data_IF_073420096389
#
_entry.id   IF_073420096389
#
_cell.length_a   1.000
_cell.length_b   1.000
_cell.length_c   1.000
_cell.angle_alpha   90.00
_cell.angle_beta   90.00
_cell.angle_gamma   90.00
#
_symmetry.space_group_name_H-M   'P 1'
#
loop_
_entity.id
_entity.type
_entity.pdbx_description
1 polymer ?
#
# COMPACT_ATOMS: atom_id res chain seq x y z
N UNK A 1 -39.22 11.95 31.43
CA UNK A 1 -37.92 12.48 32.12
C UNK A 1 -37.10 12.74 31.25
N UNK A 2 -36.82 13.98 30.48
CA UNK A 2 -35.83 14.50 29.78
C UNK A 2 -34.46 14.12 29.67
N UNK A 3 -33.70 13.33 28.84
CA UNK A 3 -32.37 13.80 29.32
C UNK A 3 -31.52 13.78 27.66
N UNK A 4 -31.41 15.35 27.78
CA UNK A 4 -30.35 16.04 26.95
C UNK A 4 -29.03 15.83 26.97
N UNK A 5 -28.84 15.13 25.71
CA UNK A 5 -27.16 14.59 25.45
C UNK A 5 -26.65 15.81 24.59
N UNK A 6 -25.60 16.73 25.57
CA UNK A 6 -24.96 17.27 24.77
C UNK A 6 -23.89 16.86 23.68
N UNK A 7 -23.87 17.38 22.52
CA UNK A 7 -22.77 17.18 21.65
C UNK A 7 -21.97 18.50 21.92
N UNK A 8 -20.51 17.31 22.10
CA UNK A 8 -19.29 18.57 22.06
C UNK A 8 -18.60 18.14 20.54
N UNK A 9 -18.46 19.25 19.91
CA UNK A 9 -17.99 19.83 18.56
C UNK A 9 -16.60 20.30 19.02
N UNK A 10 -15.62 19.27 18.41
CA UNK A 10 -13.76 19.47 19.18
C UNK A 10 -13.79 20.12 17.81
N UNK A 11 -13.42 21.16 18.05
CA UNK A 11 -12.70 22.57 16.81
C UNK A 11 -11.22 21.82 16.79
N UNK A 12 -11.14 21.30 15.28
CA UNK A 12 -9.50 21.22 14.49
C UNK A 12 -9.09 22.63 14.52
N UNK A 13 -8.11 23.04 14.91
CA UNK A 13 -6.93 24.43 14.84
C UNK A 13 -5.94 23.88 13.86
N UNK A 14 -6.57 23.77 12.75
CA UNK A 14 -5.63 24.06 11.32
C UNK A 14 -4.22 25.22 11.81
N UNK A 15 -3.01 24.76 12.32
CA UNK A 15 -1.89 25.93 12.28
C UNK A 15 -0.99 26.02 11.02
N UNK A 16 -1.29 26.90 10.65
CA UNK A 16 -0.77 27.53 9.25
C UNK A 16 0.44 28.19 9.72
N UNK A 17 1.75 27.07 9.49
CA UNK A 17 3.20 28.24 9.79
C UNK A 17 3.29 29.07 8.42
N UNK A 18 3.29 30.33 8.69
CA UNK A 18 3.35 31.67 7.70
C UNK A 18 5.27 31.96 7.87
N UNK A 19 5.95 31.65 6.96
CA UNK A 19 7.52 31.74 7.20
C UNK A 19 7.73 33.14 6.31
N UNK A 20 7.65 34.55 7.46
CA UNK A 20 7.84 35.93 7.17
C UNK A 20 9.65 35.85 6.70
N UNK A 21 9.88 35.83 5.57
CA UNK A 21 11.26 36.26 5.05
C UNK A 21 11.61 37.26 5.47
N UNK A 22 12.43 37.41 6.04
CA UNK A 22 13.25 39.20 6.22
C UNK A 22 14.68 39.29 5.25
N UNK A 23 14.15 40.12 4.69
CA UNK A 23 15.51 40.93 3.49
C UNK A 23 16.20 41.35 4.57
N UNK A 24 17.42 40.85 4.36
CA UNK A 24 18.75 42.32 5.42
C UNK A 24 18.81 42.98 4.28
N UNK A 25 18.66 44.11 3.65
CA UNK A 25 19.46 45.52 2.75
C UNK A 25 20.66 45.31 3.29
N UNK A 26 21.74 44.96 2.64
CA UNK A 26 23.00 45.38 3.23
C UNK A 26 23.73 46.34 2.24
N UNK A 27 24.39 47.87 2.60
CA UNK A 27 24.39 48.75 1.72
C UNK A 27 26.01 48.18 1.18
N UNK A 28 26.22 48.49 -0.35
CA UNK A 28 27.57 47.66 -1.21
C UNK A 28 28.65 48.57 -0.65
N UNK A 29 29.66 47.55 -0.81
CA UNK A 29 31.07 48.00 -0.96
C UNK A 29 31.37 47.15 -2.23
N UNK A 30 32.55 48.00 -3.21
CA UNK A 30 32.97 47.47 -4.33
C UNK A 30 33.89 46.14 -4.03
N UNK A 31 33.22 45.14 -4.40
CA UNK A 31 34.07 43.29 -4.50
C UNK A 31 34.40 43.18 -6.21
N UNK A 32 35.76 43.27 -6.48
CA UNK A 32 36.38 42.70 -7.23
C UNK A 32 36.33 41.29 -7.35
N UNK A 33 34.94 40.46 -7.83
CA UNK A 33 34.71 39.46 -7.88
C UNK A 33 35.78 38.76 -8.94
N UNK A 34 36.84 37.53 -8.47
CA UNK A 34 37.07 36.31 -9.31
C UNK A 34 36.48 35.86 -9.66
N UNK A 35 36.41 34.95 -10.84
CA UNK A 35 35.02 33.87 -10.80
C UNK A 35 35.88 32.49 -9.89
N UNK A 36 35.12 32.15 -8.81
CA UNK A 36 35.46 31.21 -7.59
C UNK A 36 34.94 30.05 -8.36
N UNK A 37 36.03 29.12 -8.08
CA UNK A 37 35.77 27.62 -8.34
C UNK A 37 34.33 27.14 -8.00
N UNK A 38 33.12 27.07 -9.08
CA UNK A 38 31.86 26.27 -9.02
C UNK A 38 32.22 24.84 -8.07
N UNK A 39 31.48 24.60 -6.75
CA UNK A 39 31.17 23.62 -6.16
C UNK A 39 30.47 23.31 -6.94
N UNK A 40 30.47 22.26 -8.17
CA UNK A 40 29.22 21.67 -8.36
C UNK A 40 29.59 20.45 -7.30
N UNK A 41 29.20 20.11 -5.85
CA UNK A 41 28.03 19.21 -5.21
C UNK A 41 28.40 17.81 -6.25
N UNK A 42 29.16 17.19 -6.57
CA UNK A 42 28.91 15.42 -6.72
C UNK A 42 27.86 14.64 -6.20
N UNK A 43 26.81 15.60 -6.83
CA UNK A 43 25.69 14.56 -6.60
C UNK A 43 26.03 12.78 -6.88
N UNK A 44 26.46 12.05 -5.82
CA UNK A 44 26.52 10.64 -5.10
C UNK A 44 25.42 10.26 -6.06
N UNK A 45 25.90 9.35 -7.62
CA UNK A 45 24.60 8.63 -8.10
C UNK A 45 23.66 7.37 -6.52
N UNK A 46 22.81 7.84 -6.83
CA UNK A 46 21.58 7.04 -6.17
C UNK A 46 22.20 5.71 -6.63
N UNK A 47 21.50 4.95 -5.19
CA UNK A 47 21.65 3.40 -5.29
C UNK A 47 20.80 3.11 -6.17
N UNK A 48 20.90 2.00 -6.92
CA UNK A 48 20.43 0.98 -8.10
C UNK A 48 19.50 0.32 -7.28
N UNK A 49 18.24 0.23 -7.71
CA UNK A 49 17.26 -0.70 -6.53
C UNK A 49 17.41 -2.04 -6.80
N UNK A 50 17.30 -2.84 -5.60
CA UNK A 50 17.48 -4.42 -5.86
C UNK A 50 16.25 -4.97 -6.49
N UNK A 51 16.15 -5.39 -7.70
CA UNK A 51 15.52 -6.25 -7.68
C UNK A 51 14.70 -7.33 -6.46
N UNK A 52 13.07 -7.40 -6.56
CA UNK A 52 12.36 -8.34 -5.09
C UNK A 52 13.04 -9.71 -5.64
N UNK A 53 13.11 -10.70 -5.18
CA UNK A 53 13.17 -11.51 -4.69
C UNK A 53 12.89 -12.80 -3.93
N UNK A 54 11.68 -13.86 -3.85
CA UNK A 54 11.77 -14.66 -3.00
C UNK A 54 12.81 -15.04 -2.41
N UNK A 55 12.65 -14.59 -0.94
CA UNK A 55 13.92 -15.26 0.28
C UNK A 55 14.03 -16.26 0.22
N UNK A 56 15.03 -17.24 -0.36
CA UNK A 56 15.50 -18.84 0.11
C UNK A 56 15.17 -19.16 1.62
N UNK A 57 14.30 -20.00 2.37
CA UNK A 57 14.82 -19.80 3.68
C UNK A 57 14.17 -19.11 4.63
N UNK A 58 13.68 -18.24 4.06
CA UNK A 58 12.77 -17.07 5.31
C UNK A 58 13.89 -16.15 5.68
N UNK A 59 14.99 -15.80 4.31
CA UNK A 59 16.14 -14.83 4.42
C UNK A 59 15.51 -13.40 4.68
N UNK A 60 15.60 -12.40 5.57
CA UNK A 60 15.76 -11.03 6.21
C UNK A 60 16.30 -10.62 4.84
N UNK A 61 15.09 -9.73 4.31
CA UNK A 61 15.47 -8.53 3.46
C UNK A 61 16.83 -7.49 3.94
N UNK A 62 17.77 -6.59 3.47
CA UNK A 62 18.88 -6.19 4.09
C UNK A 62 17.74 -4.57 4.08
N UNK A 63 17.76 -3.36 4.95
CA UNK A 63 17.37 -1.94 4.78
C UNK A 63 17.23 -1.85 3.39
N UNK A 64 16.57 -1.28 2.08
CA UNK A 64 17.16 -0.41 1.12
C UNK A 64 16.31 -0.63 0.12
N UNK A 65 16.55 0.51 -0.81
CA UNK A 65 15.15 0.12 -2.07
C UNK A 65 15.67 -0.96 -2.99
N UNK A 66 14.11 -1.30 -3.23
CA UNK A 66 13.61 -2.82 -3.88
C UNK A 66 12.86 -2.32 -4.85
N UNK A 67 12.91 -3.22 -6.41
CA UNK A 67 12.01 -3.17 -6.99
C UNK A 67 11.44 -4.45 -7.81
N UNK A 68 10.38 -4.42 -8.38
CA UNK A 68 9.10 -5.44 -7.77
C UNK A 68 8.49 -4.91 -9.62
N UNK A 69 8.27 -6.22 -10.75
CA UNK A 69 7.52 -6.40 -11.68
C UNK A 69 6.09 -7.14 -11.44
N UNK A 70 4.46 -6.45 -10.82
CA UNK A 70 4.11 -7.32 -10.18
C UNK A 70 2.98 -7.51 -11.36
N UNK A 71 3.05 -7.53 -12.25
CA UNK A 71 1.52 -7.49 -13.43
C UNK A 71 2.40 -8.18 -14.23
N UNK A 72 1.70 -9.45 -14.40
CA UNK A 72 1.49 -10.54 -15.47
C UNK A 72 1.43 -9.61 -16.91
N UNK A 73 0.46 -9.28 -16.99
CA UNK A 73 -0.17 -8.34 -18.24
C UNK A 73 0.25 -7.08 -18.22
N UNK A 74 1.51 -7.02 -17.90
CA UNK A 74 2.02 -5.39 -18.08
C UNK A 74 3.50 -5.85 -17.44
N UNK A 75 4.79 -6.49 -17.95
CA UNK A 75 5.74 -7.27 -16.88
C UNK A 75 6.70 -6.00 -17.32
N UNK A 76 6.43 -4.60 -17.86
CA UNK A 76 7.40 -3.41 -18.01
C UNK A 76 6.65 -2.37 -16.86
N UNK A 77 6.03 -2.53 -16.12
CA UNK A 77 5.51 -1.96 -14.77
C UNK A 77 6.48 -2.19 -13.66
N UNK A 78 6.64 -1.01 -13.52
CA UNK A 78 8.15 -1.38 -12.52
C UNK A 78 7.86 -1.02 -11.29
N UNK A 79 7.57 -0.93 -10.00
CA UNK A 79 6.96 -0.51 -8.70
C UNK A 79 8.52 -0.74 -7.38
N UNK A 80 9.26 0.71 -7.61
CA UNK A 80 10.07 1.00 -6.69
C UNK A 80 9.86 1.20 -5.45
N UNK A 81 9.87 0.68 -4.17
CA UNK A 81 9.90 1.26 -2.87
C UNK A 81 10.78 0.79 -1.87
N UNK A 82 10.97 1.20 -0.86
CA UNK A 82 11.68 0.96 0.55
C UNK A 82 11.39 0.11 1.12
N UNK A 83 12.09 -0.92 1.45
CA UNK A 83 12.15 -2.34 2.80
C UNK A 83 12.80 -1.62 3.91
N UNK A 84 12.17 -1.18 5.52
CA UNK A 84 12.56 -1.49 6.21
C UNK A 84 13.38 -2.49 6.87
N UNK A 85 13.85 -2.54 7.80
CA UNK A 85 14.43 -3.45 9.12
C UNK A 85 13.65 -4.49 9.31
N UNK A 86 13.82 -6.31 9.34
CA UNK A 86 12.51 -7.10 10.06
C UNK A 86 11.88 -7.51 8.89
N UNK A 87 12.46 -7.16 7.95
CA UNK A 87 11.14 -7.90 6.54
C UNK A 87 11.40 -8.76 5.81
N UNK A 88 10.82 -9.96 4.85
CA UNK A 88 11.33 -10.85 4.16
C UNK A 88 10.91 -10.93 2.90
N UNK A 89 10.73 -11.15 1.62
CA UNK A 89 10.22 -11.21 0.49
C UNK A 89 9.66 -12.77 0.60
N UNK A 90 8.22 -13.60 0.83
CA UNK A 90 7.31 -14.43 0.48
C UNK A 90 7.68 -15.11 -1.14
N UNK A 91 7.28 -13.86 -1.54
CA UNK A 91 7.72 -14.32 -3.40
C UNK A 91 8.73 -12.54 -3.82
N UNK A 92 8.12 -12.66 -5.41
CA UNK A 92 8.82 -11.27 -5.65
C UNK A 92 7.83 -10.46 -5.98
N UNK A 93 6.35 -10.51 -5.41
CA UNK A 93 5.89 -9.40 -5.37
C UNK A 93 5.60 -9.22 -3.80
N UNK A 94 5.43 -10.05 -2.72
CA UNK A 94 4.59 -10.13 -1.20
C UNK A 94 5.65 -9.93 -0.56
N UNK A 95 5.95 -8.91 0.64
CA UNK A 95 6.69 -8.80 1.94
C UNK A 95 5.87 -9.24 3.12
N UNK A 96 6.33 -9.72 4.50
CA UNK A 96 6.05 -10.53 5.19
C UNK A 96 6.92 -9.85 6.61
N UNK A 97 6.46 -9.46 7.64
CA UNK A 97 7.42 -9.61 8.49
C UNK A 97 8.13 -10.46 9.28
N UNK A 98 9.55 -10.46 9.48
CA UNK A 98 10.24 -11.54 10.28
C UNK A 98 9.40 -11.75 12.22
N UNK A 99 8.79 -13.31 12.22
CA UNK A 99 8.61 -13.83 13.32
C UNK A 99 7.18 -13.56 13.30
N UNK A 100 6.60 -12.41 13.00
CA UNK A 100 4.88 -11.93 13.06
C UNK A 100 4.12 -12.88 12.39
N UNK A 101 4.59 -13.21 11.01
CA UNK A 101 4.20 -13.88 9.59
C UNK A 101 3.17 -13.06 9.05
N UNK A 102 1.95 -13.58 8.53
CA UNK A 102 0.99 -12.90 7.78
C UNK A 102 0.03 -13.40 8.69
N UNK A 103 -0.23 -14.12 9.51
CA UNK A 103 -1.61 -15.05 9.94
C UNK A 103 -1.67 -13.97 11.38
N UNK A 104 -2.92 -13.95 11.50
CA UNK A 104 -3.15 -13.32 13.38
C UNK A 104 -2.88 -14.22 14.13
N UNK A 105 -2.54 -13.52 15.36
CA UNK A 105 -3.41 -11.52 15.72
C UNK A 105 -2.47 -10.80 15.47
N UNK A 106 -1.39 -10.64 15.13
CA UNK A 106 -0.18 -10.05 14.89
C UNK A 106 0.62 -9.96 13.85
N UNK A 107 0.09 -10.63 12.43
CA UNK A 107 1.05 -10.46 11.11
C UNK A 107 0.57 -9.36 10.60
N UNK A 108 1.13 -8.90 9.31
CA UNK A 108 1.18 -8.20 8.51
C UNK A 108 1.68 -8.67 7.44
N UNK A 109 1.00 -7.88 6.05
CA UNK A 109 1.19 -7.80 4.81
C UNK A 109 1.27 -6.78 3.84
N UNK A 110 2.62 -6.68 3.07
CA UNK A 110 2.36 -5.84 2.10
C UNK A 110 2.43 -6.72 0.59
N UNK A 111 1.50 -6.70 -0.41
CA UNK A 111 1.69 -7.01 -1.74
C UNK A 111 1.31 -6.49 -3.12
N UNK A 112 1.92 -7.12 -3.95
CA UNK A 112 1.31 -6.30 -5.14
C UNK A 112 0.61 -7.51 -5.86
N UNK A 113 -0.32 -7.10 -5.88
CA UNK A 113 -1.47 -7.87 -7.12
C UNK A 113 -1.95 -7.47 -8.25
N UNK A 114 -2.27 -8.26 -9.14
CA UNK A 114 -3.17 -8.36 -10.40
C UNK A 114 -4.64 -9.21 -9.82
N UNK A 115 -5.50 -8.65 -9.32
CA UNK A 115 -6.81 -8.89 -9.15
C UNK A 115 -8.12 -9.05 -10.64
N UNK A 116 -8.38 -9.66 -10.85
CA UNK A 116 -9.21 -9.65 -12.16
C UNK A 116 -10.67 -10.31 -11.72
N UNK A 117 -11.17 -11.13 -10.85
CA UNK A 117 -11.73 -11.55 -10.48
C UNK A 117 -11.99 -11.38 -8.83
N UNK A 118 -13.64 -11.34 -8.45
CA UNK A 118 -13.60 -11.99 -6.57
C UNK A 118 -14.86 -12.62 -6.36
N UNK A 119 -14.75 -12.96 -5.52
CA UNK A 119 -15.72 -14.26 -5.53
C UNK A 119 -17.03 -13.29 -4.84
N UNK A 120 -18.36 -14.10 -5.69
CA UNK A 120 -19.76 -13.35 -4.78
C UNK A 120 -20.39 -13.75 -3.49
N UNK A 121 -19.85 -14.93 -3.31
CA UNK A 121 -20.03 -15.48 -1.61
C UNK A 121 -18.71 -15.93 -1.40
N UNK A 122 -17.59 -15.31 -0.50
CA UNK A 122 -16.56 -15.43 0.15
C UNK A 122 -16.38 -16.65 1.13
N UNK A 123 -17.53 -17.33 1.10
CA UNK A 123 -17.68 -18.49 2.04
C UNK A 123 -17.73 -20.07 0.76
N UNK A 124 -17.95 -19.74 -0.21
CA UNK A 124 -18.04 -20.91 -0.93
C UNK A 124 -16.64 -21.28 -2.08
N UNK A 125 -15.47 -21.22 -1.08
CA UNK A 125 -14.23 -21.60 -1.89
C UNK A 125 -13.87 -22.64 -2.67
N UNK A 126 -15.26 -23.85 -3.42
CA UNK A 126 -15.03 -24.55 -4.03
C UNK A 126 -15.43 -24.35 -5.39
N UNK A 127 -14.88 -22.74 -5.78
CA UNK A 127 -14.98 -22.68 -6.98
C UNK A 127 -14.15 -21.68 -7.32
N UNK A 128 -14.01 -21.20 -8.65
CA UNK A 128 -13.06 -20.05 -9.19
C UNK A 128 -14.06 -18.83 -9.11
N UNK A 129 -13.39 -17.49 -8.84
CA UNK A 129 -14.06 -16.17 -8.71
C UNK A 129 -15.39 -16.16 -9.94
N UNK A 130 -16.81 -15.85 -9.72
CA UNK A 130 -17.60 -15.53 -10.40
C UNK A 130 -17.58 -14.24 -10.87
N UNK A 131 -17.28 -13.24 -10.05
CA UNK A 131 -17.46 -12.22 -10.57
C UNK A 131 -16.18 -11.17 -11.14
N UNK A 132 -16.58 -11.00 -12.28
CA UNK A 132 -15.79 -9.98 -13.16
C UNK A 132 -15.41 -8.76 -12.60
N UNK A 133 -14.82 -8.03 -11.99
CA UNK A 133 -13.82 -7.12 -11.50
C UNK A 133 -13.98 -6.22 -12.41
N UNK A 134 -13.84 -6.02 -13.70
CA UNK A 134 -13.76 -5.25 -14.64
C UNK A 134 -12.56 -4.55 -14.90
N UNK A 135 -11.91 -3.74 -15.69
CA UNK A 135 -10.65 -3.17 -16.07
C UNK A 135 -10.14 -2.09 -15.10
N UNK A 136 -10.69 -0.79 -14.58
CA UNK A 136 -10.41 0.14 -13.76
C UNK A 136 -10.14 -0.21 -12.70
N UNK A 137 -9.80 0.91 -11.86
CA UNK A 137 -9.51 1.10 -10.37
C UNK A 137 -11.17 1.05 -9.92
N UNK A 138 -11.87 1.97 -9.78
CA UNK A 138 -13.18 2.02 -10.35
C UNK A 138 -13.96 0.37 -10.10
N UNK A 139 -14.27 -0.02 -11.30
CA UNK A 139 -15.01 -1.57 -11.14
C UNK A 139 -14.54 -2.10 -10.08
N UNK A 140 -13.25 -2.34 -9.58
CA UNK A 140 -12.74 -3.59 -8.96
C UNK A 140 -13.11 -2.83 -7.39
N UNK A 141 -13.41 -1.54 -7.14
CA UNK A 141 -13.47 -1.10 -5.99
C UNK A 141 -14.72 -1.03 -5.60
N UNK A 142 -16.00 -0.81 -6.99
CA UNK A 142 -17.09 -1.44 -6.69
C UNK A 142 -17.54 -2.57 -6.61
N UNK A 143 -16.72 -3.69 -7.25
CA UNK A 143 -16.63 -4.93 -6.81
C UNK A 143 -16.74 -5.97 -5.32
N UNK A 144 -15.86 -5.12 -4.74
CA UNK A 144 -15.37 -4.78 -3.27
C UNK A 144 -16.34 -4.46 -2.77
N UNK A 145 -17.05 -3.31 -2.46
CA UNK A 145 -18.02 -3.13 -2.12
C UNK A 145 -19.71 -3.54 -2.07
N UNK A 146 -19.46 -4.24 -3.27
CA UNK A 146 -20.78 -4.99 -3.40
C UNK A 146 -20.51 -6.36 -2.56
N UNK A 147 -19.90 -7.13 -1.96
CA UNK A 147 -19.18 -8.15 -1.17
C UNK A 147 -20.59 -8.43 0.39
N UNK A 148 -21.16 -8.94 0.62
CA UNK A 148 -21.52 -8.85 1.76
C UNK A 148 -21.44 -9.39 2.78
N UNK A 149 -20.16 -10.09 3.18
CA UNK A 149 -19.47 -10.16 3.97
C UNK A 149 -18.67 -9.16 4.94
N UNK A 150 -18.52 -8.24 4.27
CA UNK A 150 -17.88 -6.95 4.88
C UNK A 150 -18.75 -5.71 4.57
N UNK A 151 -18.44 -4.36 5.36
CA UNK A 151 -18.63 -3.00 4.78
C UNK A 151 -16.57 -2.43 4.25
N UNK A 152 -17.08 -2.13 3.13
CA UNK A 152 -16.14 -1.46 2.67
C UNK A 152 -16.73 -0.12 2.40
N UNK A 153 -14.98 0.98 2.79
CA UNK A 153 -15.08 2.07 2.47
C UNK A 153 -14.16 2.33 1.75
N UNK A 154 -14.40 2.81 0.58
CA UNK A 154 -13.92 3.94 -0.72
C UNK A 154 -13.87 5.16 -0.79
N UNK A 155 -12.42 5.49 -0.99
CA UNK A 155 -12.44 6.84 -1.19
C UNK A 155 -11.45 7.27 -2.38
N UNK A 156 -11.54 8.30 -3.07
CA UNK A 156 -10.53 8.50 -4.24
C UNK A 156 -9.19 9.05 -3.59
N UNK A 157 -8.21 8.51 -4.35
CA UNK A 157 -6.77 8.62 -4.36
C UNK A 157 -5.73 9.18 -4.93
N UNK A 158 -4.47 9.65 -5.39
CA UNK A 158 -3.67 9.89 -5.98
C UNK A 158 -2.43 9.37 -5.43
N UNK A 159 -1.27 8.25 -6.44
CA UNK A 159 -0.47 7.67 -5.35
C UNK A 159 0.68 8.25 -6.46
N UNK A 160 2.04 8.85 -6.37
CA UNK A 160 2.44 9.02 -7.16
C UNK A 160 2.42 8.91 -9.02
N UNK A 161 1.24 10.04 -8.79
CA UNK A 161 0.88 10.87 -10.07
C UNK A 161 -0.21 9.88 -10.85
N UNK A 162 -0.77 9.06 -10.42
CA UNK A 162 -1.97 8.06 -11.02
C UNK A 162 -3.06 8.31 -9.86
N UNK A 163 -4.11 8.27 -10.19
CA UNK A 163 -5.49 8.12 -9.68
C UNK A 163 -5.81 7.16 -9.57
N UNK A 164 -6.31 6.90 -8.49
CA UNK A 164 -7.41 5.43 -8.18
C UNK A 164 -8.17 5.51 -6.90
N UNK A 165 -8.36 4.34 -6.63
CA UNK A 165 -9.59 4.55 -5.16
C UNK A 165 -8.63 3.75 -3.89
N UNK A 166 -9.02 4.00 -2.74
CA UNK A 166 -8.76 3.29 -1.50
C UNK A 166 -9.61 2.92 -1.54
N UNK A 167 -9.35 1.34 -0.85
CA UNK A 167 -10.85 0.26 -0.32
C UNK A 167 -10.22 0.08 1.08
N UNK A 168 -10.91 -0.04 2.06
CA UNK A 168 -10.48 -0.70 3.22
C UNK A 168 -11.57 -1.10 4.29
N UNK A 169 -11.78 -2.40 4.27
CA UNK A 169 -12.57 -2.77 5.48
C UNK A 169 -12.17 -4.16 6.16
N UNK A 170 -12.59 -4.50 7.15
CA UNK A 170 -12.15 -5.57 7.73
C UNK A 170 -13.27 -6.98 7.92
N UNK A 171 -12.69 -7.67 8.16
CA UNK A 171 -13.25 -9.25 7.96
C UNK A 171 -13.56 -9.35 9.55
N UNK A 172 -14.95 -9.85 9.39
CA UNK A 172 -15.40 -10.14 11.26
C UNK A 172 -14.68 -11.08 11.41
N UNK A 173 -14.89 -10.76 12.99
CA UNK A 173 -14.60 -11.22 14.30
C UNK A 173 -15.03 -12.90 14.25
N UNK A 174 -16.10 -13.50 13.68
CA UNK A 174 -16.53 -14.21 13.66
C UNK A 174 -16.82 -14.95 12.42
N UNK A 175 -16.49 -16.33 12.18
CA UNK A 175 -17.34 -16.74 10.70
C UNK A 175 -18.79 -16.30 10.60
N UNK A 176 -19.38 -16.92 9.77
CA UNK A 176 -20.89 -17.69 9.59
C UNK A 176 -20.80 -19.19 9.55
N UNK A 177 -21.36 -19.93 10.47
CA UNK A 177 -21.06 -21.28 10.84
C UNK A 177 -21.22 -21.85 9.15
N UNK A 178 -21.71 -21.02 8.41
CA UNK A 178 -21.89 -21.71 6.99
C UNK A 178 -20.56 -21.93 6.36
N UNK A 179 -19.40 -20.97 6.75
CA UNK A 179 -18.50 -21.09 5.94
C UNK A 179 -17.70 -22.42 6.38
N UNK A 180 -17.25 -23.09 5.08
CA UNK A 180 -16.81 -24.38 5.38
C UNK A 180 -15.52 -24.85 6.08
N UNK A 181 -14.76 -23.64 5.85
CA UNK A 181 -13.34 -23.38 6.62
C UNK A 181 -12.32 -22.64 7.21
N UNK A 182 -13.79 -21.33 8.02
CA UNK A 182 -13.18 -20.67 8.98
C UNK A 182 -12.10 -19.65 8.47
N UNK A 183 -12.55 -19.69 6.58
CA UNK A 183 -11.92 -18.49 6.37
C UNK A 183 -12.57 -18.15 5.26
N UNK A 184 -12.16 -16.92 4.76
CA UNK A 184 -12.91 -16.18 3.53
C UNK A 184 -12.12 -16.57 2.24
N UNK A 185 -12.68 -16.18 1.07
CA UNK A 185 -11.96 -16.25 -0.16
C UNK A 185 -12.79 -14.73 -0.87
N UNK A 186 -11.72 -13.85 -1.03
CA UNK A 186 -12.12 -12.45 -1.42
C UNK A 186 -12.10 -11.91 -2.74
N UNK A 187 -10.85 -12.89 -3.09
CA UNK A 187 -10.09 -12.83 -4.77
C UNK A 187 -9.75 -13.88 -5.04
N UNK A 188 -9.69 -14.27 -6.76
CA UNK A 188 -9.25 -14.72 -7.59
C UNK A 188 -7.71 -14.54 -7.38
N UNK A 189 -6.59 -15.64 -8.20
CA UNK A 189 -5.58 -15.57 -8.27
C UNK A 189 -5.00 -15.90 -7.73
N UNK A 190 -5.04 -16.90 -6.48
CA UNK A 190 -4.76 -17.96 -5.32
C UNK A 190 -5.06 -17.71 -4.34
N UNK A 191 -5.22 -18.82 -3.51
CA UNK A 191 -5.54 -19.19 -1.75
C UNK A 191 -4.95 -17.80 -1.17
N UNK A 192 -5.69 -16.88 -1.45
CA UNK A 192 -5.68 -15.85 0.26
C UNK A 192 -6.74 -16.12 0.89
N UNK A 193 -7.00 -17.48 1.70
CA UNK A 193 -7.72 -17.63 2.72
C UNK A 193 -7.71 -16.36 4.20
N UNK A 194 -8.61 -15.78 4.01
CA UNK A 194 -8.20 -14.70 5.42
C UNK A 194 -8.99 -14.76 6.37
N UNK A 195 -8.33 -14.91 7.64
CA UNK A 195 -8.97 -15.28 8.78
C UNK A 195 -9.60 -13.92 9.49
N UNK A 196 -10.42 -14.24 10.89
CA UNK A 196 -11.12 -13.12 11.91
C UNK A 196 -10.55 -12.04 11.70
N UNK A 197 -11.06 -10.63 11.63
CA UNK A 197 -10.58 -9.79 12.57
C UNK A 197 -9.62 -9.34 11.61
N UNK A 198 -9.11 -9.51 10.42
CA UNK A 198 -8.26 -9.05 9.28
C UNK A 198 -9.12 -8.06 8.98
N UNK A 199 -8.04 -6.76 8.92
CA UNK A 199 -8.51 -5.45 8.32
C UNK A 199 -7.53 -5.37 6.52
N UNK A 200 -8.27 -5.07 5.98
CA UNK A 200 -7.50 -4.68 5.20
C UNK A 200 -7.16 -3.66 3.97
N UNK A 201 -6.42 -3.04 3.48
CA UNK A 201 -6.41 -2.00 2.93
C UNK A 201 -5.99 -1.71 1.59
N UNK A 202 -6.20 -1.51 0.64
CA UNK A 202 -5.95 -2.04 -1.06
C UNK A 202 -6.09 -0.56 -1.42
N UNK A 203 -5.05 -0.13 -2.42
CA UNK A 203 -4.89 0.67 -2.91
C UNK A 203 -4.76 0.49 -4.89
N UNK A 204 -5.64 0.67 -5.19
CA UNK A 204 -6.57 0.63 -6.64
C UNK A 204 -5.70 1.48 -7.66
N UNK A 205 -4.89 1.15 -8.42
CA UNK A 205 -4.26 2.24 -9.27
C UNK A 205 -4.45 2.10 -10.70
N UNK A 206 -4.99 2.80 -11.81
CA UNK A 206 -4.78 2.92 -13.01
C UNK A 206 -3.51 3.34 -13.86
N UNK A 207 -2.58 2.63 -13.99
CA UNK A 207 -1.54 2.98 -14.08
C UNK A 207 -1.15 2.70 -15.92
N UNK A 208 -1.08 3.41 -16.78
CA UNK A 208 -1.48 3.24 -18.16
C UNK A 208 -2.52 2.35 -18.57
N UNK A 209 -3.38 1.91 -18.05
CA UNK A 209 -4.59 1.01 -19.42
C UNK A 209 -4.12 -0.44 -18.35
N UNK A 210 -3.45 -0.40 -17.35
CA UNK A 210 -2.96 -1.65 -16.41
C UNK A 210 -3.67 -1.14 -14.84
N UNK A 211 -4.45 -2.27 -14.61
CA UNK A 211 -4.80 -2.01 -12.27
C UNK A 211 -3.69 -2.76 -12.00
N UNK A 212 -3.04 -1.67 -11.39
CA UNK A 212 -1.81 -1.82 -9.99
C UNK A 212 -2.80 -2.42 -8.88
N UNK A 213 -3.00 -3.27 -7.99
CA UNK A 213 -3.34 -3.71 -6.60
C UNK A 213 -2.32 -3.36 -5.60
N UNK A 214 -1.77 -2.21 -4.96
CA UNK A 214 -1.37 -2.25 -3.47
C UNK A 214 -1.92 -2.63 -2.72
N UNK A 215 -1.97 -4.12 -1.45
CA UNK A 215 -2.68 -4.69 -0.81
C UNK A 215 -1.90 -4.46 0.56
N UNK A 216 -2.66 -3.96 1.52
CA UNK A 216 -1.70 -4.29 2.86
C UNK A 216 -3.08 -5.33 3.62
N UNK A 217 -2.70 -5.85 4.24
CA UNK A 217 -3.69 -6.12 5.99
C UNK A 217 -2.23 -6.39 7.20
N UNK A 218 -3.02 -6.06 8.02
CA UNK A 218 -2.89 -6.36 9.55
C UNK A 218 -4.36 -6.76 10.41
N UNK A 219 -3.67 -6.81 11.62
CA UNK A 219 -4.78 -7.74 12.87
C UNK A 219 -4.80 -6.00 13.53
N UNK A 220 -5.47 -6.37 14.57
CA UNK A 220 -5.68 -5.08 16.01
C UNK A 220 -4.45 -5.10 16.57
N UNK A 221 -3.61 -6.92 16.61
CA UNK A 221 -2.33 -7.42 17.48
C UNK A 221 -1.63 -6.72 16.68
N UNK A 222 -1.15 -6.14 15.63
CA UNK A 222 -0.33 -5.67 15.01
C UNK A 222 0.63 -4.88 15.78
N UNK A 223 2.06 -4.95 15.81
CA UNK A 223 2.49 -4.12 16.48
C UNK A 223 2.65 -2.68 15.80
N UNK A 224 2.64 -1.49 16.38
CA UNK A 224 2.38 -0.12 15.81
C UNK A 224 3.91 0.22 14.79
N UNK A 225 4.75 -0.53 15.44
CA UNK A 225 6.07 -0.29 14.51
C UNK A 225 6.04 -0.93 13.02
N UNK A 226 5.04 -1.82 13.23
CA UNK A 226 5.11 -3.04 11.57
C UNK A 226 3.76 -1.92 10.81
N UNK A 227 3.01 -1.34 11.31
CA UNK A 227 2.00 -0.44 10.72
C UNK A 227 2.73 0.75 9.97
N UNK A 228 3.29 1.28 10.94
CA UNK A 228 4.44 2.38 10.66
C UNK A 228 5.60 2.15 9.22
N UNK A 229 6.10 0.44 9.64
CA UNK A 229 6.68 0.32 8.66
C UNK A 229 5.70 0.39 7.02
N UNK A 230 4.62 -0.14 7.44
CA UNK A 230 3.35 -0.57 6.39
C UNK A 230 3.50 1.05 5.24
N UNK A 231 2.89 1.53 6.18
CA UNK A 231 2.73 3.29 5.84
C UNK A 231 3.70 3.94 5.09
N UNK A 232 5.65 3.61 5.78
CA UNK A 232 6.61 4.23 5.42
C UNK A 232 6.46 3.19 3.87
N UNK A 233 6.82 2.32 3.63
CA UNK A 233 6.76 1.56 2.34
C UNK A 233 5.80 1.27 1.45
N UNK A 234 4.63 2.21 1.18
CA UNK A 234 3.72 2.62 1.03
C UNK A 234 4.37 4.05 0.07
N UNK A 235 4.34 5.06 1.01
CA UNK A 235 5.12 6.18 1.19
C UNK A 235 5.87 6.41 -0.01
N UNK A 236 6.52 5.19 -0.26
CA UNK A 236 7.95 5.19 -0.84
C UNK A 236 7.99 5.19 -2.16
N UNK A 237 6.65 4.39 -2.81
CA UNK A 237 6.25 3.86 -4.11
C UNK A 237 6.32 4.94 -4.81
N UNK A 238 7.07 4.48 -5.91
CA UNK A 238 7.91 5.43 -7.07
C UNK A 238 7.12 4.10 -8.48
N UNK A 239 6.46 4.53 -9.43
CA UNK A 239 5.60 3.29 -10.38
C UNK A 239 6.39 3.99 -11.46
N UNK A 240 6.90 3.19 -12.70
CA UNK A 240 7.81 3.53 -13.87
C UNK A 240 7.20 2.46 -14.78
N UNK A 241 6.91 2.80 -15.94
CA UNK A 241 6.94 1.93 -17.18
C UNK A 241 8.13 2.03 -17.94
N UNK A 242 8.78 0.86 -17.58
CA UNK A 242 10.43 0.47 -18.29
C UNK A 242 9.94 0.64 -19.85
N UNK A 243 10.88 1.11 -20.61
CA UNK A 243 11.04 1.17 -22.19
C UNK A 243 11.82 0.01 -22.54
N UNK A 244 11.33 -1.12 -23.22
CA UNK A 244 12.43 -2.01 -24.16
C UNK A 244 12.83 -1.31 -25.20
N UNK A 245 14.02 -1.93 -24.49
CA UNK A 245 15.62 -1.49 -25.40
C UNK A 245 15.74 -1.55 -26.93
#
# INVERSE_FOLDING_TARGET
>A
MNNTAKLALGAVAVVVAALLGITFLVPGGPSIGGPGPSNEASLAPEPTPTALRASVGEGRLEPGTYVSHPLASNPLLAVTFTVPDGWYAFDDSTLVPLGEGFEGPDGAVLAFLEISDVYSDPCESLGDPDVDAGATAEDLADAFSAQPAYEASVTDLTLDGYSGKQVEFQLPSEFDASCPRDEYFVFGGGPYPQGPDNRWHLTILDVDGSRLVIFTHDFAGTPASRQADLESMIASIEIEIEIED
#
